data_IF_257392494284
#
_entry.id   IF_257392494284
#
_cell.length_a   1.000
_cell.length_b   1.000
_cell.length_c   1.000
_cell.angle_alpha   90.00
_cell.angle_beta   90.00
_cell.angle_gamma   90.00
#
_symmetry.space_group_name_H-M   'P 1'
#
loop_
_entity.id
_entity.type
_entity.pdbx_description
1 polymer ?
#
# COMPACT_ATOMS: atom_id res chain seq x y z
N UNK A 1 1.16 1.14 -17.96
CA UNK A 1 1.64 0.19 -17.34
C UNK A 1 2.60 -1.02 -17.26
N UNK A 2 3.08 -1.17 -16.39
CA UNK A 2 4.40 -1.83 -16.05
C UNK A 2 4.29 -3.46 -15.33
N UNK A 3 4.67 -4.25 -16.08
CA UNK A 3 4.48 -5.47 -15.80
C UNK A 3 5.74 -6.35 -15.84
N UNK A 4 5.63 -7.05 -14.30
CA UNK A 4 6.84 -8.01 -14.50
C UNK A 4 6.59 -9.85 -14.70
N UNK A 5 7.15 -10.54 -15.47
CA UNK A 5 7.16 -11.44 -16.16
C UNK A 5 8.07 -12.39 -16.44
N UNK A 6 8.58 -13.64 -15.23
CA UNK A 6 9.13 -14.42 -15.83
C UNK A 6 10.66 -13.77 -15.77
N UNK A 7 11.56 -12.87 -14.58
CA UNK A 7 12.44 -12.29 -15.13
C UNK A 7 12.23 -10.98 -15.29
N UNK A 8 11.17 -10.85 -16.41
CA UNK A 8 11.46 -9.32 -17.32
C UNK A 8 10.47 -8.34 -16.81
N UNK A 9 10.81 -7.05 -17.18
CA UNK A 9 10.39 -5.90 -16.84
C UNK A 9 9.57 -5.30 -18.01
N UNK A 10 8.25 -5.24 -18.77
CA UNK A 10 7.62 -4.68 -19.50
C UNK A 10 7.42 -3.23 -19.25
N UNK A 11 6.76 -2.79 -20.02
CA UNK A 11 6.15 -1.33 -20.10
C UNK A 11 5.15 -1.08 -21.49
N UNK A 12 3.95 -0.75 -20.92
CA UNK A 12 2.93 -0.63 -22.22
C UNK A 12 2.39 0.78 -21.95
N UNK A 13 2.33 1.20 -22.64
CA UNK A 13 0.84 3.12 -22.78
C UNK A 13 -0.63 2.32 -22.52
N UNK A 14 -1.02 3.42 -22.39
CA UNK A 14 -2.55 3.45 -22.17
C UNK A 14 -3.25 2.81 -23.34
N UNK A 15 -2.84 2.38 -24.31
CA UNK A 15 -3.37 1.60 -25.49
C UNK A 15 -2.75 0.50 -25.63
N UNK A 16 -2.14 -0.10 -24.59
CA UNK A 16 -2.12 -1.59 -24.61
C UNK A 16 -0.71 -1.50 -25.58
N UNK A 17 -0.12 -0.61 -25.73
CA UNK A 17 1.24 -0.82 -26.88
C UNK A 17 2.48 -0.97 -25.93
N UNK A 18 3.65 -1.48 -26.15
CA UNK A 18 4.52 -1.86 -25.80
C UNK A 18 5.58 -0.06 -26.05
N UNK A 19 5.70 0.20 -25.25
CA UNK A 19 6.58 1.43 -25.11
C UNK A 19 7.89 1.39 -25.43
N UNK A 20 8.20 1.88 -26.39
CA UNK A 20 9.37 2.30 -27.42
C UNK A 20 10.73 3.06 -26.28
N UNK A 21 11.71 2.48 -26.01
CA UNK A 21 13.03 3.39 -25.59
C UNK A 21 12.75 2.88 -24.00
N UNK A 22 12.15 2.22 -23.35
CA UNK A 22 12.08 1.24 -22.02
C UNK A 22 12.90 -0.08 -22.37
N UNK A 23 13.97 0.24 -21.75
CA UNK A 23 15.61 -0.25 -21.64
C UNK A 23 15.32 -1.87 -20.91
N UNK A 24 15.00 -1.75 -19.76
CA UNK A 24 15.06 -2.99 -18.86
C UNK A 24 14.46 -3.89 -19.18
N UNK A 25 14.84 -4.70 -19.97
CA UNK A 25 14.22 -5.87 -20.10
C UNK A 25 14.08 -7.52 -19.32
N UNK A 26 15.47 -6.91 -18.51
CA UNK A 26 15.96 -8.46 -17.92
C UNK A 26 15.35 -7.93 -16.09
N UNK A 27 15.49 -8.68 -15.02
CA UNK A 27 15.47 -8.63 -13.48
C UNK A 27 16.44 -9.51 -13.12
N UNK A 28 17.55 -8.79 -12.26
CA UNK A 28 18.62 -9.16 -11.71
C UNK A 28 17.85 -10.56 -10.62
N UNK A 29 16.43 -10.43 -10.13
CA UNK A 29 16.00 -11.66 -9.37
C UNK A 29 14.90 -11.36 -9.11
N UNK A 30 13.73 -12.24 -9.41
CA UNK A 30 12.36 -12.13 -8.57
C UNK A 30 11.77 -10.72 -8.31
N UNK A 31 11.09 -10.45 -8.30
CA UNK A 31 10.11 -9.80 -7.48
C UNK A 31 9.32 -10.00 -6.02
N UNK A 32 9.09 -9.28 -5.24
CA UNK A 32 8.05 -9.33 -4.47
C UNK A 32 6.79 -9.22 -4.37
N UNK A 33 6.38 -7.86 -5.28
CA UNK A 33 5.43 -7.23 -5.51
C UNK A 33 5.51 -6.91 -6.92
N UNK A 34 4.23 -6.79 -7.49
CA UNK A 34 4.17 -5.84 -8.78
C UNK A 34 4.85 -4.65 -8.25
N UNK A 35 5.83 -3.93 -9.38
CA UNK A 35 6.25 -2.78 -9.77
C UNK A 35 5.44 -1.91 -9.45
N UNK A 36 5.95 -0.79 -8.53
CA UNK A 36 5.04 0.16 -7.58
C UNK A 36 5.85 1.44 -8.65
N UNK A 37 5.09 2.33 -8.93
CA UNK A 37 5.24 3.99 -9.13
C UNK A 37 4.64 4.95 -8.66
N UNK A 38 5.55 5.63 -8.21
CA UNK A 38 5.50 6.73 -7.59
C UNK A 38 6.11 8.30 -8.42
N UNK A 39 5.51 9.18 -7.83
CA UNK A 39 5.91 10.74 -8.28
C UNK A 39 6.60 11.45 -7.39
N UNK A 40 7.59 12.42 -6.95
CA UNK A 40 8.03 12.83 -6.20
C UNK A 40 8.38 13.93 -6.94
N UNK A 41 8.54 15.36 -6.20
CA UNK A 41 8.81 16.77 -7.04
C UNK A 41 8.73 16.28 -8.71
N UNK A 42 7.83 16.30 -9.08
CA UNK A 42 7.60 15.74 -10.45
C UNK A 42 8.92 15.01 -11.28
N UNK A 43 9.06 13.57 -10.56
CA UNK A 43 10.26 12.92 -10.94
C UNK A 43 9.52 11.55 -10.96
N UNK A 44 9.53 10.54 -11.46
CA UNK A 44 8.83 9.94 -11.96
C UNK A 44 10.01 8.24 -11.43
N UNK A 45 9.65 7.47 -10.25
CA UNK A 45 10.18 6.26 -9.78
C UNK A 45 9.69 5.55 -10.33
N UNK A 46 10.29 4.37 -10.28
CA UNK A 46 9.56 2.48 -10.54
C UNK A 46 10.43 1.60 -9.02
N UNK A 47 9.66 1.21 -8.45
CA UNK A 47 9.95 0.90 -7.25
C UNK A 47 10.06 -0.63 -7.85
N UNK A 48 11.58 -1.42 -7.65
CA UNK A 48 11.59 -3.02 -7.59
C UNK A 48 12.21 -3.72 -6.46
N UNK A 49 10.80 -4.47 -5.25
CA UNK A 49 11.34 -5.03 -4.46
C UNK A 49 11.67 -5.92 -5.49
N UNK A 50 12.83 -6.58 -4.71
CA UNK A 50 13.42 -8.15 -5.39
C UNK A 50 13.28 -8.91 -3.72
N UNK A 51 13.15 -10.28 -3.86
CA UNK A 51 12.96 -11.50 -2.98
C UNK A 51 14.41 -11.80 -2.52
N UNK A 52 15.33 -10.94 -3.38
CA UNK A 52 16.92 -11.71 -2.28
C UNK A 52 17.34 -9.98 -1.64
N UNK A 53 16.21 -9.10 -1.18
CA UNK A 53 16.51 -7.98 -0.03
C UNK A 53 17.19 -7.07 -0.86
N UNK A 54 17.26 -6.92 -2.57
CA UNK A 54 18.12 -5.87 -3.27
C UNK A 54 16.91 -4.98 -4.02
N UNK A 55 16.88 -3.49 -3.74
CA UNK A 55 15.72 -3.04 -4.32
C UNK A 55 15.98 -1.88 -5.51
N UNK A 56 15.84 -1.77 -6.97
CA UNK A 56 16.03 -1.13 -7.68
C UNK A 56 15.20 0.06 -7.82
N UNK A 57 15.24 0.83 -7.98
CA UNK A 57 14.97 2.48 -8.30
C UNK A 57 15.16 3.05 -9.81
N UNK A 58 14.24 2.56 -10.95
CA UNK A 58 14.55 3.36 -11.82
C UNK A 58 13.58 4.34 -12.60
N UNK A 59 13.89 5.25 -13.74
CA UNK A 59 13.40 5.81 -14.11
C UNK A 59 11.66 5.50 -15.45
N UNK A 60 11.69 6.66 -15.72
CA UNK A 60 10.23 5.54 -16.62
C UNK A 60 10.92 5.44 -18.20
N UNK A 61 12.13 5.29 -18.45
CA UNK A 61 13.00 4.35 -19.66
C UNK A 61 13.54 3.36 -18.72
N UNK A 62 13.31 2.89 -18.07
CA UNK A 62 14.15 1.69 -17.40
C UNK A 62 15.24 2.14 -16.97
N UNK A 63 16.41 2.82 -16.65
CA UNK A 63 17.38 3.14 -16.53
C UNK A 63 17.12 3.35 -14.94
N UNK A 64 18.32 2.77 -14.33
CA UNK A 64 19.08 3.06 -12.51
C UNK A 64 18.33 4.63 -12.15
N UNK A 65 18.08 4.94 -11.95
CA UNK A 65 17.17 6.13 -10.87
C UNK A 65 18.77 6.80 -10.21
N UNK A 66 18.37 5.79 -9.33
CA UNK A 66 19.10 5.90 -7.69
C UNK A 66 19.60 4.31 -8.04
N UNK A 67 21.13 4.49 -7.21
CA UNK A 67 21.54 3.09 -6.45
C UNK A 67 21.38 3.29 -4.89
N UNK A 68 20.70 2.36 -4.60
CA UNK A 68 20.83 1.69 -3.29
C UNK A 68 21.61 0.36 -2.96
N UNK A 69 22.65 0.45 -1.71
CA UNK A 69 23.36 -0.47 -1.77
C UNK A 69 23.10 -1.69 -0.20
N UNK A 70 23.47 -2.59 -0.96
CA UNK A 70 22.90 -3.49 0.56
C UNK A 70 21.70 -4.21 0.39
N UNK A 71 21.73 -5.19 1.04
CA UNK A 71 20.38 -5.89 0.88
C UNK A 71 19.20 -5.71 2.48
N UNK A 72 18.36 -5.33 2.04
CA UNK A 72 17.29 -4.82 3.03
C UNK A 72 16.18 -6.28 3.38
N UNK A 73 16.19 -6.31 4.80
CA UNK A 73 15.56 -7.62 5.52
C UNK A 73 14.20 -7.36 4.94
N UNK A 74 13.35 -6.96 4.17
CA UNK A 74 11.97 -6.59 3.50
C UNK A 74 11.17 -7.50 4.86
N UNK A 75 9.64 -7.05 5.30
CA UNK A 75 8.77 -7.51 5.47
C UNK A 75 7.86 -8.01 4.08
N UNK A 76 6.72 -8.57 4.67
CA UNK A 76 5.26 -9.00 3.47
C UNK A 76 5.29 -7.53 2.67
N UNK A 77 5.49 -6.34 3.17
CA UNK A 77 4.85 -4.57 3.01
C UNK A 77 5.36 -4.82 1.56
N UNK A 78 4.73 -4.09 0.62
CA UNK A 78 5.15 -3.27 0.03
C UNK A 78 5.62 -1.99 -0.02
N UNK A 79 6.31 -1.43 -0.67
CA UNK A 79 6.55 -0.52 -0.95
C UNK A 79 5.60 1.10 -1.34
N UNK A 80 5.72 1.92 -0.03
CA UNK A 80 4.70 2.98 -0.44
C UNK A 80 5.46 4.35 -0.28
N UNK A 81 4.72 5.57 -0.91
CA UNK A 81 5.02 6.93 -0.89
C UNK A 81 4.85 7.51 0.72
N UNK A 82 5.64 8.14 1.27
CA UNK A 82 5.32 8.56 2.48
C UNK A 82 6.89 9.57 2.77
N UNK A 83 6.25 10.94 3.58
CA UNK A 83 7.53 11.91 3.46
C UNK A 83 8.42 12.02 2.39
N UNK A 84 7.77 11.91 0.90
CA UNK A 84 8.83 12.27 -0.06
C UNK A 84 9.95 11.31 0.50
N UNK A 85 9.25 9.62 0.68
CA UNK A 85 10.50 8.50 1.19
C UNK A 85 9.78 7.44 0.26
N UNK A 86 10.46 6.56 -0.12
CA UNK A 86 9.81 5.18 -0.43
C UNK A 86 9.86 4.55 0.57
N UNK A 87 8.83 3.43 1.18
CA UNK A 87 8.53 3.54 2.75
C UNK A 87 7.98 2.12 2.80
N UNK A 88 8.78 0.80 3.23
CA UNK A 88 8.15 -0.38 3.97
C UNK A 88 8.55 -0.55 5.07
N UNK A 89 8.09 -1.84 5.30
CA UNK A 89 9.04 -2.37 6.84
C UNK A 89 10.18 -3.50 6.49
N UNK A 90 10.86 -3.48 7.66
CA UNK A 90 11.50 -4.75 7.45
C UNK A 90 10.84 -5.94 8.58
N UNK A 91 11.26 -6.85 8.55
CA UNK A 91 11.36 -8.61 9.19
C UNK A 91 11.15 -8.42 10.81
N UNK A 92 11.85 -7.27 11.01
CA UNK A 92 11.63 -6.99 12.31
C UNK A 92 10.80 -6.01 12.91
N UNK A 93 10.35 -5.27 12.00
CA UNK A 93 9.04 -4.35 12.80
C UNK A 93 9.80 -2.95 12.42
N UNK A 94 10.67 -3.38 12.12
CA UNK A 94 11.04 -1.42 12.16
C UNK A 94 10.53 -0.75 10.44
N UNK A 95 9.98 0.24 10.95
CA UNK A 95 10.12 1.27 9.50
C UNK A 95 11.56 1.16 8.41
N UNK A 96 11.37 1.21 7.23
CA UNK A 96 12.75 1.12 6.46
C UNK A 96 12.15 2.47 5.63
N UNK A 97 13.09 3.28 5.12
CA UNK A 97 12.50 4.45 4.89
C UNK A 97 13.87 5.03 3.61
N UNK A 98 13.39 4.70 2.16
CA UNK A 98 14.53 5.10 1.50
C UNK A 98 14.23 6.59 0.69
N UNK A 99 15.53 7.61 0.91
CA UNK A 99 15.41 8.76 0.03
C UNK A 99 15.49 9.01 -1.84
N UNK A 100 14.88 9.70 -2.24
CA UNK A 100 15.37 10.23 -3.47
C UNK A 100 16.90 10.79 -3.75
N UNK A 101 17.92 10.46 -2.76
CA UNK A 101 19.32 10.53 -2.93
C UNK A 101 19.92 8.65 -2.74
N UNK A 102 19.01 7.69 -2.21
CA UNK A 102 19.07 6.36 -2.02
C UNK A 102 20.02 6.25 -0.47
N UNK A 103 19.55 7.02 0.51
CA UNK A 103 19.73 6.71 1.90
C UNK A 103 19.07 6.35 2.33
N UNK A 104 19.41 5.32 3.55
CA UNK A 104 18.43 4.16 3.83
C UNK A 104 18.34 4.69 5.21
N UNK A 105 17.08 5.01 5.64
CA UNK A 105 17.18 5.03 7.08
C UNK A 105 15.82 3.61 7.85
N UNK A 106 16.01 3.23 9.09
CA UNK A 106 15.16 2.36 9.37
C UNK A 106 15.00 3.34 11.22
N UNK A 107 13.84 3.11 11.08
CA UNK A 107 13.16 3.60 12.68
C UNK A 107 12.59 2.57 13.34
N UNK A 108 13.20 2.08 13.80
CA UNK A 108 12.01 1.64 15.28
C UNK A 108 10.69 1.78 14.99
N UNK A 109 9.07 1.17 15.08
CA UNK A 109 8.06 1.00 14.42
C UNK A 109 7.33 -0.12 15.24
N UNK A 110 8.29 -0.71 16.34
CA UNK A 110 7.43 -2.02 17.01
C UNK A 110 6.25 -3.13 16.62
N UNK A 111 6.45 -2.94 14.99
CA UNK A 111 5.41 -3.98 14.77
C UNK A 111 5.81 -5.55 14.64
N UNK A 112 5.13 -6.37 15.33
CA UNK A 112 4.91 -7.75 15.36
C UNK A 112 5.29 -8.34 13.96
N UNK A 113 5.38 -9.52 13.83
CA UNK A 113 5.17 -10.08 12.78
C UNK A 113 3.86 -10.11 12.11
N UNK A 114 4.00 -10.52 10.81
CA UNK A 114 2.38 -10.49 10.24
C UNK A 114 1.90 -9.07 10.11
N UNK A 115 2.65 -8.09 10.53
CA UNK A 115 1.98 -7.09 10.03
C UNK A 115 1.69 -6.36 8.98
N UNK A 116 0.75 -5.54 8.73
CA UNK A 116 1.01 -4.30 7.27
C UNK A 116 0.50 -3.10 7.32
N UNK A 117 1.47 -2.39 6.24
CA UNK A 117 1.02 -1.17 6.38
C UNK A 117 0.80 -0.70 4.95
N UNK A 118 0.26 0.96 4.95
CA UNK A 118 -0.44 1.37 3.87
C UNK A 118 -0.10 2.83 4.34
N UNK A 119 0.43 3.61 2.68
CA UNK A 119 0.21 5.02 3.25
C UNK A 119 0.47 5.89 2.13
N UNK A 120 -0.46 7.22 2.13
CA UNK A 120 0.00 8.21 1.31
C UNK A 120 1.31 9.33 1.86
N UNK A 121 1.45 10.71 0.48
CA UNK A 121 2.69 11.21 1.29
C UNK A 121 2.79 11.50 2.65
N UNK A 122 1.68 11.50 3.10
CA UNK A 122 1.20 12.36 4.65
C UNK A 122 0.38 11.78 5.72
N UNK A 123 0.08 10.54 5.26
CA UNK A 123 -0.46 9.64 6.21
C UNK A 123 0.40 7.89 6.12
N UNK A 124 0.59 7.11 7.08
CA UNK A 124 0.78 6.23 7.74
C UNK A 124 -0.33 5.37 8.34
N UNK A 125 -0.44 4.07 8.06
CA UNK A 125 -1.47 3.48 8.68
C UNK A 125 -0.49 2.03 9.03
N UNK A 126 -0.58 1.19 10.13
CA UNK A 126 0.04 0.20 10.19
C UNK A 126 -0.99 -0.55 10.81
N UNK A 127 -1.42 -2.30 10.60
CA UNK A 127 -2.44 -2.70 11.54
C UNK A 127 -1.15 -3.74 11.93
N UNK A 128 -0.93 -4.41 12.83
CA UNK A 128 -0.20 -5.45 13.83
C UNK A 128 -0.90 -6.17 15.11
N UNK A 129 -1.15 -7.34 14.50
CA UNK A 129 -2.27 -8.31 15.13
C UNK A 129 -3.45 -7.14 15.18
N UNK A 130 -3.86 -7.54 16.67
CA UNK A 130 -5.51 -6.35 16.87
C UNK A 130 -5.21 -4.51 17.17
N UNK A 131 -3.93 -3.89 16.86
CA UNK A 131 -3.58 -2.59 17.39
C UNK A 131 -3.96 -1.83 15.45
N UNK A 132 -4.65 -0.84 15.20
CA UNK A 132 -4.34 -0.72 14.19
C UNK A 132 -4.16 1.06 14.63
N UNK A 133 -2.89 1.21 14.04
CA UNK A 133 -2.56 2.90 14.37
C UNK A 133 -2.53 3.66 12.99
N UNK A 134 -3.25 4.81 13.38
CA UNK A 134 -3.16 5.62 12.15
C UNK A 134 -2.64 7.20 12.78
N UNK A 135 -1.73 7.63 11.89
CA UNK A 135 -0.82 8.19 12.21
C UNK A 135 0.00 8.01 13.20
N UNK A 136 -0.10 6.95 14.16
CA UNK A 136 0.96 7.16 15.76
C UNK A 136 -0.30 6.51 16.09
N UNK A 137 -1.57 7.24 16.25
CA UNK A 137 -2.81 7.18 16.85
C UNK A 137 -3.01 5.39 16.83
N UNK A 138 -2.85 4.83 18.55
CA UNK A 138 -3.16 3.57 18.19
C UNK A 138 -4.68 3.35 18.52
N UNK A 139 -5.57 2.61 17.85
CA UNK A 139 -6.84 1.58 17.85
C UNK A 139 -6.76 0.40 18.05
N UNK A 140 -7.21 0.02 19.37
CA UNK A 140 -7.34 -1.66 19.87
C UNK A 140 -8.71 -2.20 18.98
N UNK A 141 -8.38 -2.86 18.47
CA UNK A 141 -9.54 -3.65 17.68
C UNK A 141 -9.31 -4.98 18.42
N UNK A 142 -10.97 -5.49 18.10
CA UNK A 142 -11.46 -7.13 18.71
C UNK A 142 -10.34 -7.93 18.20
N UNK A 143 -10.00 -9.11 19.10
CA UNK A 143 -9.11 -10.26 18.81
C UNK A 143 -9.98 -10.63 17.51
N UNK A 144 -8.80 -10.79 15.95
CA UNK A 144 -9.86 -11.39 14.87
C UNK A 144 -8.72 -11.54 13.90
N UNK A 145 -8.71 -11.73 12.72
CA UNK A 145 -8.50 -11.95 11.87
C UNK A 145 -8.78 -10.82 10.75
N UNK A 146 -7.20 -9.79 10.03
CA UNK A 146 -8.03 -8.53 9.59
C UNK A 146 -7.12 -8.45 8.43
N UNK A 147 -7.63 -8.34 6.86
CA UNK A 147 -6.95 -7.69 5.87
C UNK A 147 -6.12 -6.30 6.23
N UNK A 148 -5.06 -6.32 5.40
CA UNK A 148 -4.28 -5.30 5.47
C UNK A 148 -5.19 -3.70 4.89
N UNK A 149 -4.84 -3.03 6.20
CA UNK A 149 -5.48 -1.96 5.86
C UNK A 149 -5.50 -0.98 4.84
N UNK A 150 -6.19 -0.30 4.45
CA UNK A 150 -6.18 0.64 3.07
C UNK A 150 -6.83 2.02 3.34
N UNK A 151 -6.06 2.97 3.04
CA UNK A 151 -6.19 4.42 2.98
C UNK A 151 -6.53 4.80 1.85
N UNK A 152 -7.86 5.05 1.60
CA UNK A 152 -8.75 6.30 0.75
C UNK A 152 -9.06 7.74 0.93
N UNK A 153 -8.34 8.90 -0.28
CA UNK A 153 -7.84 9.82 0.13
C UNK A 153 -9.42 10.66 -1.03
N UNK A 154 -10.60 10.84 -0.66
CA UNK A 154 -11.79 11.24 -1.36
C UNK A 154 -12.46 12.20 -1.00
N UNK A 155 -12.49 13.74 -1.71
CA UNK A 155 -12.99 15.06 -1.16
C UNK A 155 -12.69 15.37 -0.22
N UNK A 156 -11.35 15.65 -0.05
CA UNK A 156 -10.73 15.89 1.25
C UNK A 156 -10.51 15.24 2.46
N UNK A 157 -11.69 13.73 2.12
CA UNK A 157 -12.07 12.79 3.71
C UNK A 157 -10.87 11.83 3.74
N UNK A 158 -9.70 11.79 4.34
CA UNK A 158 -9.31 10.23 4.64
C UNK A 158 -10.05 9.27 5.14
N UNK A 159 -10.28 7.91 4.50
CA UNK A 159 -11.09 6.77 5.01
C UNK A 159 -9.80 5.98 4.95
N UNK A 160 -9.97 5.13 6.70
CA UNK A 160 -8.98 3.90 6.59
C UNK A 160 -9.89 3.26 6.85
N UNK A 161 -10.14 1.54 6.22
CA UNK A 161 -10.10 0.30 6.33
C UNK A 161 -9.26 -0.84 6.57
N UNK A 162 -10.28 -1.50 7.41
CA UNK A 162 -9.88 -2.85 7.41
C UNK A 162 -10.92 -3.48 7.37
N UNK A 163 -11.19 -5.68 7.14
CA UNK A 163 -11.92 -6.00 7.47
C UNK A 163 -11.75 -7.36 8.37
N UNK A 164 -11.84 -7.21 9.69
CA UNK A 164 -12.24 -9.16 10.47
C UNK A 164 -13.04 -9.92 9.61
N UNK A 165 -12.22 -11.03 9.05
CA UNK A 165 -12.45 -11.65 7.92
C UNK A 165 -13.27 -13.20 9.12
N UNK A 166 -13.01 -13.23 10.39
CA UNK A 166 -13.60 -14.38 10.97
C UNK A 166 -15.27 -13.98 11.34
N UNK A 167 -14.67 -12.21 11.96
CA UNK A 167 -16.63 -11.85 12.39
C UNK A 167 -17.36 -11.45 11.15
N UNK A 168 -16.39 -11.40 10.31
CA UNK A 168 -17.17 -10.93 8.88
C UNK A 168 -17.51 -9.35 9.39
N UNK A 169 -16.62 -8.72 9.49
CA UNK A 169 -16.74 -6.70 9.86
C UNK A 169 -15.95 -6.02 9.44
N UNK A 170 -16.76 -5.15 8.51
CA UNK A 170 -15.65 -4.30 7.81
C UNK A 170 -15.48 -2.70 8.51
N UNK A 171 -14.28 -2.47 8.84
CA UNK A 171 -14.00 -1.29 9.91
C UNK A 171 -13.49 -0.35 9.00
N UNK A 172 -14.12 1.11 9.13
CA UNK A 172 -14.09 2.39 8.63
C UNK A 172 -13.66 3.51 9.82
N UNK A 173 -12.69 4.51 9.43
CA UNK A 173 -12.12 5.37 10.40
C UNK A 173 -11.90 6.28 9.66
N UNK A 174 -11.52 7.65 10.40
CA UNK A 174 -11.23 8.80 9.76
C UNK A 174 -9.91 8.76 10.41
N UNK A 175 -9.31 10.09 9.43
CA UNK A 175 -7.67 9.89 9.60
C UNK A 175 -7.03 10.45 11.37
N UNK A 176 -8.39 11.08 11.95
CA UNK A 176 -8.22 11.39 13.49
C UNK A 176 -8.27 10.00 14.25
N UNK A 177 -8.73 8.78 13.79
CA UNK A 177 -8.74 7.51 14.36
C UNK A 177 -10.35 7.16 15.34
N UNK A 178 -11.29 8.34 14.82
CA UNK A 178 -12.25 7.69 15.05
C UNK A 178 -13.44 7.08 14.39
N UNK A 179 -14.15 6.35 14.59
CA UNK A 179 -15.24 5.33 13.86
C UNK A 179 -15.86 6.20 12.97
N UNK A 180 -16.06 5.93 11.67
CA UNK A 180 -17.15 6.54 10.90
C UNK A 180 -18.43 5.95 11.45
N UNK A 181 -19.70 6.73 11.44
CA UNK A 181 -20.96 6.36 11.97
C UNK A 181 -21.55 5.67 11.18
N UNK A 182 -22.31 4.32 11.72
CA UNK A 182 -23.10 3.17 11.56
C UNK A 182 -21.76 2.00 11.06
N UNK A 183 -20.55 2.41 11.34
CA UNK A 183 -19.54 0.83 11.52
C UNK A 183 -19.21 0.89 12.75
N UNK A 184 -18.82 -0.51 12.89
CA UNK A 184 -19.08 -1.87 11.49
C UNK A 184 -19.80 -2.23 10.82
N UNK A 185 -19.84 -2.48 9.38
CA UNK A 185 -20.68 -3.32 8.80
C UNK A 185 -20.52 -4.75 7.99
N UNK A 186 -21.12 -5.31 7.53
CA UNK A 186 -20.85 -6.75 6.88
C UNK A 186 -20.21 -6.71 6.18
N UNK A 187 -19.25 -7.58 5.95
CA UNK A 187 -18.23 -7.85 5.04
C UNK A 187 -17.19 -9.01 5.41
N UNK A 188 -16.41 -10.04 4.13
CA UNK A 188 -15.86 -11.04 3.62
C UNK A 188 -14.89 -10.76 3.44
N UNK A 189 -14.26 -9.73 2.65
CA UNK A 189 -13.14 -9.53 2.34
C UNK A 189 -12.19 -8.11 2.50
N UNK A 190 -11.45 -7.31 1.69
CA UNK A 190 -10.65 -6.54 1.46
C UNK A 190 -11.79 -5.30 0.79
N UNK A 191 -12.40 -3.99 1.79
CA UNK A 191 -13.24 -3.08 1.29
C UNK A 191 -12.51 -2.02 0.21
N UNK A 192 -13.43 -1.48 -0.72
CA UNK A 192 -12.96 -0.34 -1.29
C UNK A 192 -13.54 0.74 -0.80
N UNK A 193 -13.00 1.96 -1.25
CA UNK A 193 -14.01 3.44 -1.05
C UNK A 193 -14.03 4.19 -2.13
N UNK A 194 -15.27 4.33 -2.89
CA UNK A 194 -15.46 5.18 -3.79
C UNK A 194 -16.12 6.26 -3.65
N UNK A 195 -16.38 7.83 -4.78
CA UNK A 195 -17.48 8.31 -5.09
C UNK A 195 -18.42 7.78 -5.88
N UNK A 196 -19.95 7.81 -5.43
CA UNK A 196 -20.49 7.16 -6.81
C UNK A 196 -20.52 8.50 -7.52
N UNK A 197 -21.70 8.21 -8.38
CA UNK A 197 -22.23 9.00 -9.90
C UNK A 197 -22.49 10.86 -9.32
N UNK A 198 -23.00 10.68 -7.71
CA UNK A 198 -23.68 11.63 -7.18
C UNK A 198 -22.18 12.25 -6.15
N UNK A 199 -21.32 12.10 -6.61
CA UNK A 199 -20.10 12.14 -5.73
C UNK A 199 -20.09 12.08 -4.06
N UNK A 200 -20.96 11.31 -4.01
CA UNK A 200 -21.22 10.89 -2.22
C UNK A 200 -20.60 9.73 -2.02
N UNK A 201 -19.93 9.83 -0.78
CA UNK A 201 -18.69 8.42 -0.73
C UNK A 201 -19.55 7.38 -0.54
N UNK A 202 -18.46 6.07 -0.92
CA UNK A 202 -19.79 4.76 -0.73
C UNK A 202 -18.74 3.72 -0.54
N UNK A 203 -18.76 3.04 0.23
CA UNK A 203 -18.11 1.63 0.55
C UNK A 203 -18.62 0.03 0.13
N UNK A 204 -17.54 -0.67 -0.61
CA UNK A 204 -18.19 -1.02 -1.72
C UNK A 204 -17.28 -3.03 -0.95
N UNK A 205 -17.94 -3.75 -0.66
CA UNK A 205 -17.08 -5.38 -0.14
C UNK A 205 -17.71 -6.58 -0.88
N UNK A 206 -16.79 -7.33 -0.50
CA UNK A 206 -17.38 -8.83 -1.08
C UNK A 206 -18.48 -9.14 -0.01
N UNK A 207 -19.03 -9.96 -0.20
CA UNK A 207 -20.61 -10.72 0.95
C UNK A 207 -20.30 -12.23 0.16
N UNK A 208 -21.18 -13.07 0.83
CA UNK A 208 -21.33 -14.52 0.21
C UNK A 208 -21.70 -14.48 -1.13
N UNK A 209 -21.68 -15.64 -1.29
CA UNK A 209 -22.12 -15.95 -2.84
C UNK A 209 -21.70 -15.31 -3.94
N UNK A 210 -20.48 -14.79 -3.89
CA UNK A 210 -20.28 -14.02 -4.74
C UNK A 210 -21.04 -12.50 -5.50
N UNK A 211 -21.54 -11.98 -4.12
CA UNK A 211 -22.45 -10.54 -4.01
C UNK A 211 -21.33 -9.93 -3.58
N UNK A 212 -21.39 -8.08 -4.28
CA UNK A 212 -20.82 -7.70 -3.94
C UNK A 212 -22.25 -6.77 -2.81
N UNK A 213 -21.51 -6.17 -1.68
CA UNK A 213 -22.48 -4.92 -0.93
C UNK A 213 -21.78 -3.58 -0.79
N UNK A 214 -22.90 -2.38 -1.56
CA UNK A 214 -22.34 -1.29 -1.19
C UNK A 214 -22.83 -0.43 -0.07
N UNK A 215 -22.34 0.24 0.66
CA UNK A 215 -22.87 1.10 2.11
C UNK A 215 -22.56 2.12 1.76
N UNK A 216 -23.60 3.29 1.58
CA UNK A 216 -23.52 4.79 1.76
C UNK A 216 -22.83 5.02 2.64
N UNK A 217 -21.57 6.19 2.68
CA UNK A 217 -21.08 6.78 4.23
C UNK A 217 -21.57 7.71 4.03
N UNK A 218 -22.57 8.14 5.21
CA UNK A 218 -22.96 9.26 5.98
C UNK A 218 -22.12 9.99 6.56
N UNK A 219 -22.09 11.17 6.02
CA UNK A 219 -20.76 12.66 6.88
C UNK A 219 -21.56 13.18 7.80
#
# INVERSE_FOLDING_TARGET
FVLAQDKRLLMYDNKGKRVRGFTRTQLKAPLMHPPKHFRIKKKDYLILQRINGTLGILNRLGKDRIKVTGNLDFSGSPFFRYLDTFTTTDMTGNLVQVDVRGNVIKSPYELKPGHAIDATAKSLVSLSENILAIKGIPITLPFGNYTDPKIFYLDNVLYITTTDIEAQKVYLYYSNGTAVPDFPVYGIGAADVSLNNKKKPQLVVKAENNNLLIYQINR
#
